data_IF_271138262466
#
_entry.id   IF_271138262466
#
_cell.length_a   1.000
_cell.length_b   1.000
_cell.length_c   1.000
_cell.angle_alpha   90.00
_cell.angle_beta   90.00
_cell.angle_gamma   90.00
#
_symmetry.space_group_name_H-M   'P 1'
#
loop_
_entity.id
_entity.type
_entity.pdbx_description
1 polymer ?
#
# COMPACT_ATOMS: atom_id res chain seq x y z
N UNK A 1 -3.53 -8.97 -22.58
CA UNK A 1 -4.09 -8.60 -21.41
C UNK A 1 -3.13 -9.76 -20.46
N UNK A 2 -2.40 -8.75 -19.86
CA UNK A 2 -1.59 -8.94 -18.55
C UNK A 2 -2.52 -8.83 -17.32
N UNK A 3 -2.26 -9.52 -16.46
CA UNK A 3 -2.66 -10.15 -14.79
C UNK A 3 -1.80 -9.79 -13.96
N UNK A 4 -2.42 -9.17 -12.87
CA UNK A 4 -1.61 -8.52 -11.80
C UNK A 4 -2.42 -8.57 -10.89
N UNK A 5 -1.91 -9.19 -9.87
CA UNK A 5 -2.09 -9.29 -8.32
C UNK A 5 -1.59 -8.52 -7.45
N UNK A 6 -2.23 -7.11 -7.14
CA UNK A 6 -1.34 -6.68 -5.79
C UNK A 6 -1.99 -6.39 -4.55
N UNK A 7 -1.51 -5.85 -3.78
CA UNK A 7 -1.46 -5.70 -2.37
C UNK A 7 -0.82 -4.23 -1.69
N UNK A 8 -1.27 -3.78 -0.81
CA UNK A 8 -0.79 -3.12 0.18
C UNK A 8 -0.98 -2.97 1.57
N UNK A 9 0.05 -3.04 2.21
CA UNK A 9 -0.20 -3.31 4.21
C UNK A 9 0.42 -1.95 4.49
N UNK A 10 -0.21 -1.15 5.53
CA UNK A 10 0.67 -0.65 6.49
C UNK A 10 1.29 -1.77 7.33
N UNK A 11 2.56 -1.70 7.39
CA UNK A 11 3.00 -3.11 8.29
C UNK A 11 3.35 -2.43 9.73
N UNK A 12 2.68 -1.47 10.24
CA UNK A 12 3.05 -0.73 12.00
C UNK A 12 5.04 -1.18 12.38
N UNK A 13 5.24 -0.32 11.80
CA UNK A 13 7.15 -0.41 12.15
C UNK A 13 7.51 -1.25 12.67
N UNK A 14 8.77 -1.36 13.77
CA UNK A 14 9.27 -2.73 14.66
C UNK A 14 7.80 -2.70 16.19
N UNK A 15 7.35 -1.92 16.15
CA UNK A 15 6.70 -1.26 17.21
C UNK A 15 5.98 -2.55 17.15
N UNK A 16 5.49 -2.95 19.23
CA UNK A 16 4.67 -3.79 19.47
C UNK A 16 4.64 -4.85 19.07
N UNK A 17 5.08 -6.15 19.44
CA UNK A 17 4.66 -7.57 18.73
C UNK A 17 5.40 -8.04 17.85
N UNK A 18 6.22 -7.09 17.06
CA UNK A 18 6.88 -7.62 15.67
C UNK A 18 7.34 -8.38 15.98
N UNK A 19 7.92 -9.18 16.55
CA UNK A 19 8.54 -10.97 16.36
C UNK A 19 7.59 -12.02 16.63
N UNK A 20 6.05 -11.56 16.95
CA UNK A 20 5.13 -12.52 17.38
C UNK A 20 4.24 -12.50 15.79
N UNK A 21 4.28 -11.30 15.52
CA UNK A 21 3.58 -10.12 14.13
C UNK A 21 3.79 -10.53 12.75
N UNK A 22 5.39 -11.05 12.68
CA UNK A 22 6.07 -11.49 11.67
C UNK A 22 5.67 -12.45 11.13
N UNK A 23 5.71 -13.60 11.63
CA UNK A 23 5.59 -15.31 11.23
C UNK A 23 4.06 -15.36 10.63
N UNK A 24 2.53 -14.30 11.03
CA UNK A 24 1.68 -14.07 10.47
C UNK A 24 1.53 -12.74 9.20
N UNK A 25 2.21 -12.26 9.15
CA UNK A 25 2.83 -11.49 7.55
C UNK A 25 3.76 -12.46 6.75
N UNK A 26 4.10 -13.24 7.27
CA UNK A 26 4.97 -14.20 6.10
C UNK A 26 3.89 -14.93 5.70
N UNK A 27 2.77 -15.79 6.54
CA UNK A 27 1.83 -16.80 6.16
C UNK A 27 0.90 -16.33 5.29
N UNK A 28 0.68 -15.11 5.39
CA UNK A 28 -0.68 -14.49 4.29
C UNK A 28 0.15 -13.88 3.67
N UNK A 29 1.46 -13.66 3.20
CA UNK A 29 2.45 -13.68 2.00
C UNK A 29 2.44 -14.67 1.18
N UNK A 30 2.80 -15.55 2.00
CA UNK A 30 2.93 -17.10 0.95
C UNK A 30 1.50 -17.29 0.62
N UNK A 31 0.61 -17.23 0.60
CA UNK A 31 -0.91 -17.42 0.38
C UNK A 31 -0.83 -16.55 -0.44
N UNK A 32 -0.59 -15.10 -0.47
CA UNK A 32 -1.39 -14.18 -1.42
C UNK A 32 -0.51 -14.30 -2.66
N UNK A 33 0.63 -13.98 -2.28
CA UNK A 33 1.71 -14.71 -3.65
C UNK A 33 1.27 -13.37 -4.75
N UNK A 34 1.53 -12.15 -4.40
CA UNK A 34 1.22 -10.38 -4.95
C UNK A 34 2.04 -10.53 -5.90
N UNK A 35 1.97 -10.08 -7.41
CA UNK A 35 2.86 -9.46 -7.88
C UNK A 35 3.79 -8.13 -7.43
N UNK A 36 2.76 -6.81 -6.49
CA UNK A 36 3.31 -6.24 -6.25
C UNK A 36 2.72 -6.06 -4.95
N UNK A 37 3.70 -5.77 -4.22
CA UNK A 37 3.35 -5.41 -2.74
C UNK A 37 3.65 -4.27 -2.55
N UNK A 38 2.67 -3.38 -2.18
CA UNK A 38 3.54 -1.96 -0.98
C UNK A 38 2.81 -2.12 0.11
N UNK A 39 4.21 -1.54 0.93
CA UNK A 39 4.48 -1.76 2.77
C UNK A 39 4.67 -0.42 3.28
N UNK A 40 3.87 -0.11 3.97
CA UNK A 40 3.95 1.46 4.51
C UNK A 40 4.62 1.52 6.03
N UNK A 41 4.91 2.36 6.75
CA UNK A 41 5.84 2.07 7.78
C UNK A 41 7.07 1.13 7.97
N UNK A 42 7.91 0.89 6.64
CA UNK A 42 8.97 -0.30 6.65
C UNK A 42 10.44 0.70 7.20
N UNK A 43 10.45 -0.44 8.22
CA UNK A 43 12.17 -0.14 9.06
C UNK A 43 12.91 -1.59 7.64
N UNK A 44 13.65 -0.57 6.20
CA UNK A 44 13.96 -1.78 5.96
C UNK A 44 14.70 -2.51 6.10
N UNK A 45 16.08 -3.08 6.92
CA UNK A 45 16.68 -3.88 7.06
C UNK A 45 16.39 -4.98 8.34
N UNK A 46 14.64 -4.35 9.10
CA UNK A 46 14.37 -5.21 10.07
C UNK A 46 12.91 -5.65 9.58
N UNK A 47 12.62 -5.28 8.70
CA UNK A 47 11.48 -5.68 8.27
C UNK A 47 11.13 -6.22 6.77
N UNK A 48 11.43 -5.56 5.66
CA UNK A 48 11.42 -5.64 4.31
C UNK A 48 12.73 -6.66 3.64
N UNK A 49 13.65 -6.60 4.35
CA UNK A 49 15.17 -7.45 4.12
C UNK A 49 14.36 -8.49 4.61
N UNK A 50 14.03 -9.23 5.57
CA UNK A 50 13.69 -10.11 6.29
C UNK A 50 12.39 -11.18 5.58
N UNK A 51 11.21 -9.92 5.23
CA UNK A 51 10.25 -10.58 4.55
C UNK A 51 10.38 -10.87 2.93
N UNK A 52 11.41 -10.52 2.38
CA UNK A 52 11.97 -10.52 1.59
C UNK A 52 12.92 -12.42 1.34
N UNK A 53 13.44 -11.88 2.21
CA UNK A 53 14.59 -13.63 2.41
C UNK A 53 13.44 -14.56 2.98
N UNK A 54 12.74 -14.57 3.96
CA UNK A 54 11.39 -15.91 4.13
C UNK A 54 10.82 -15.74 3.03
N UNK A 55 10.35 -15.36 1.59
CA UNK A 55 9.59 -15.32 0.99
C UNK A 55 10.66 -16.14 -0.46
N UNK A 56 11.95 -15.83 0.06
CA UNK A 56 12.22 -17.08 -1.04
C UNK A 56 13.53 -16.03 -1.81
N UNK A 57 14.87 -16.69 -1.76
CA UNK A 57 15.74 -15.79 -2.60
C UNK A 57 15.02 -15.57 -3.92
N UNK A 58 16.03 -14.66 -4.36
CA UNK A 58 15.25 -13.62 -6.11
C UNK A 58 13.88 -13.63 -6.07
N UNK A 59 12.97 -14.23 -5.04
CA UNK A 59 11.47 -13.25 -5.31
C UNK A 59 10.89 -12.65 -5.83
N UNK A 60 11.88 -11.50 -4.63
CA UNK A 60 11.23 -9.77 -4.68
C UNK A 60 12.22 -9.37 -5.00
N UNK A 61 12.45 -8.50 -5.67
CA UNK A 61 13.21 -7.06 -5.09
C UNK A 61 12.35 -6.02 -4.65
N UNK A 62 12.85 -5.01 -4.24
CA UNK A 62 12.34 -3.76 -3.57
C UNK A 62 12.54 -2.84 -3.80
N UNK A 63 11.73 -1.70 -3.88
CA UNK A 63 12.07 -0.26 -4.33
C UNK A 63 11.80 0.83 -2.93
N UNK A 64 12.18 1.65 -2.31
CA UNK A 64 12.30 2.47 -1.58
C UNK A 64 11.96 3.68 -1.50
N UNK A 65 10.58 3.87 -0.72
CA UNK A 65 10.28 5.60 -0.79
C UNK A 65 10.43 6.15 0.48
N UNK A 66 11.70 7.45 0.86
CA UNK A 66 11.67 7.63 2.27
C UNK A 66 11.48 9.26 2.43
N UNK A 67 11.11 9.95 3.27
CA UNK A 67 11.54 11.14 4.00
C UNK A 67 12.27 12.06 4.92
N UNK A 68 13.41 11.90 4.90
CA UNK A 68 14.16 12.88 6.07
C UNK A 68 14.98 11.47 6.64
N UNK A 69 14.33 10.50 6.74
CA UNK A 69 14.99 8.84 7.43
C UNK A 69 14.89 7.85 6.21
N UNK A 70 16.65 7.49 5.86
CA UNK A 70 16.52 6.95 4.92
C UNK A 70 16.34 5.32 4.72
N UNK A 71 16.20 4.94 6.32
CA UNK A 71 16.03 3.47 6.68
C UNK A 71 14.93 3.38 7.36
N UNK A 72 13.62 4.12 6.81
CA UNK A 72 12.20 3.85 7.46
C UNK A 72 11.82 4.59 6.25
N UNK A 73 9.86 3.94 5.75
CA UNK A 73 9.59 4.69 5.22
C UNK A 73 8.81 3.54 4.31
N UNK A 74 7.95 3.82 2.78
CA UNK A 74 7.74 3.05 2.11
C UNK A 74 8.37 1.70 1.62
N UNK A 75 7.90 0.70 0.74
CA UNK A 75 8.57 -0.19 0.29
C UNK A 75 7.70 -0.49 -1.03
N UNK A 76 7.64 -1.11 -2.37
CA UNK A 76 7.38 -1.64 -3.00
C UNK A 76 8.23 -3.05 -3.83
N UNK A 77 7.41 -3.75 -3.30
CA UNK A 77 7.72 -5.21 -3.41
C UNK A 77 7.66 -5.48 -5.04
N UNK A 78 8.44 -6.09 -5.67
CA UNK A 78 8.27 -6.28 -7.02
C UNK A 78 8.53 -8.28 -7.37
N UNK A 79 7.60 -8.71 -7.55
CA UNK A 79 7.71 -10.07 -7.62
C UNK A 79 8.96 -10.00 -9.10
N UNK A 80 9.49 -11.42 -8.92
CA UNK A 80 10.20 -11.62 -10.52
C UNK A 80 9.22 -12.23 -11.06
N UNK A 81 9.08 -12.27 -12.88
CA UNK A 81 10.07 -11.95 -13.36
C UNK A 81 10.02 -10.08 -13.36
N UNK A 82 8.99 -9.85 -12.86
CA UNK A 82 8.68 -8.43 -13.15
C UNK A 82 9.67 -7.78 -12.52
N UNK A 83 10.41 -6.37 -13.06
CA UNK A 83 11.41 -5.20 -13.21
C UNK A 83 10.51 -3.99 -12.73
N UNK A 84 11.26 -3.42 -12.27
CA UNK A 84 11.24 -1.98 -12.08
C UNK A 84 11.74 -0.96 -12.89
N UNK A 85 11.49 -0.05 -13.25
CA UNK A 85 12.25 0.65 -13.99
C UNK A 85 13.15 1.56 -12.61
N UNK A 86 13.28 2.85 -13.12
CA UNK A 86 13.67 4.07 -12.36
C UNK A 86 12.83 4.34 -11.14
N UNK A 87 13.45 4.52 -10.05
CA UNK A 87 12.51 5.35 -8.45
C UNK A 87 12.89 6.62 -8.66
N UNK A 88 11.60 7.05 -8.69
CA UNK A 88 11.81 8.52 -8.88
C UNK A 88 11.00 8.35 -7.21
N UNK A 89 11.46 10.00 -5.96
CA UNK A 89 10.83 9.82 -5.05
C UNK A 89 9.85 11.24 -5.17
N UNK A 90 9.04 11.42 -3.82
CA UNK A 90 8.73 12.56 -3.87
C UNK A 90 8.38 12.84 -2.52
N UNK A 91 9.31 14.07 -1.58
CA UNK A 91 8.79 14.55 -0.16
C UNK A 91 7.69 15.69 -0.12
N UNK A 92 6.58 14.69 0.46
CA UNK A 92 5.11 15.40 0.80
C UNK A 92 4.92 16.06 1.66
N UNK A 93 6.21 16.64 2.31
CA UNK A 93 6.03 17.29 3.74
C UNK A 93 5.54 16.05 5.17
N UNK A 94 5.70 16.39 6.70
CA UNK A 94 5.70 15.76 7.41
C UNK A 94 6.20 14.68 7.61
N UNK A 95 7.31 14.63 7.14
CA UNK A 95 8.33 13.18 6.95
C UNK A 95 7.13 11.84 6.37
N UNK A 96 6.47 12.18 5.49
CA UNK A 96 5.48 11.80 4.40
C UNK A 96 6.39 11.74 2.99
N UNK A 97 6.29 10.71 1.88
CA UNK A 97 6.91 10.47 1.47
C UNK A 97 5.99 9.82 0.37
N UNK A 98 6.40 9.74 -1.19
CA UNK A 98 5.87 8.78 -2.13
C UNK A 98 6.98 8.31 -3.27
N UNK A 99 6.73 7.30 -3.39
CA UNK A 99 7.65 6.91 -5.03
C UNK A 99 6.93 6.42 -5.87
N UNK A 100 7.88 6.25 -6.98
CA UNK A 100 7.34 5.61 -7.96
C UNK A 100 7.66 4.84 -8.80
N UNK A 101 7.91 4.03 -10.06
CA UNK A 101 8.20 3.44 -11.08
C UNK A 101 7.96 3.11 -12.24
N UNK A 102 7.94 2.28 -13.29
CA UNK A 102 7.60 2.02 -14.46
C UNK A 102 7.74 0.63 -14.50
N UNK A 103 7.22 -0.23 -14.67
CA UNK A 103 6.98 -1.97 -14.52
C UNK A 103 6.53 -2.21 -16.14
N UNK A 104 6.97 -2.52 -17.10
CA UNK A 104 7.00 -3.23 -17.91
C UNK A 104 6.18 -4.58 -18.07
N UNK A 105 5.26 -5.34 -18.43
CA UNK A 105 4.42 -6.61 -18.29
C UNK A 105 4.79 -7.23 -19.10
N UNK A 106 4.86 -8.49 -19.33
CA UNK A 106 5.42 -9.30 -20.20
C UNK A 106 4.57 -9.85 -22.05
N UNK A 107 3.31 -9.25 -21.47
CA UNK A 107 2.71 -8.72 -23.07
C UNK A 107 2.69 -7.04 -23.34
N UNK A 108 3.44 -6.52 -22.72
CA UNK A 108 4.31 -5.31 -23.67
C UNK A 108 3.62 -3.91 -22.87
N UNK A 109 2.13 -4.31 -22.44
CA UNK A 109 2.24 -3.06 -21.46
C UNK A 109 2.95 -2.54 -20.17
N UNK A 110 2.69 -1.32 -19.99
CA UNK A 110 3.59 -0.16 -18.93
C UNK A 110 2.55 0.37 -17.79
N UNK A 111 2.89 0.19 -16.60
CA UNK A 111 2.24 0.38 -15.55
C UNK A 111 3.01 1.22 -15.15
N UNK A 112 2.37 2.62 -14.37
CA UNK A 112 3.15 3.24 -13.28
C UNK A 112 2.74 2.96 -12.04
N UNK A 113 3.58 2.07 -11.27
CA UNK A 113 3.06 2.07 -10.03
C UNK A 113 3.78 3.44 -8.91
N UNK A 114 2.77 3.77 -7.83
CA UNK A 114 3.27 5.05 -6.89
C UNK A 114 2.64 3.95 -5.41
N UNK A 115 3.27 4.31 -4.80
CA UNK A 115 3.40 3.92 -3.00
C UNK A 115 3.42 5.27 -2.41
N UNK A 116 2.57 5.66 -1.44
CA UNK A 116 2.33 6.67 -0.64
C UNK A 116 1.95 6.14 0.53
N UNK A 117 2.20 7.51 1.85
CA UNK A 117 1.63 6.91 3.00
C UNK A 117 1.39 8.59 3.77
N UNK A 118 -0.05 8.78 3.62
CA UNK A 118 -0.06 10.23 4.12
C UNK A 118 -0.18 10.77 5.43
N UNK A 119 -0.42 11.73 5.96
CA UNK A 119 -0.30 12.20 6.97
C UNK A 119 -1.15 11.66 7.88
N UNK A 120 -0.95 10.99 9.37
CA UNK A 120 -1.83 10.38 10.24
C UNK A 120 -2.50 11.40 11.36
N UNK A 121 -1.75 12.39 11.86
CA UNK A 121 -2.52 12.91 13.02
C UNK A 121 -3.84 13.93 12.71
N UNK A 122 -4.69 13.50 13.62
CA UNK A 122 -6.07 14.35 13.55
C UNK A 122 -6.16 15.66 14.76
N UNK A 123 -6.57 16.55 13.77
CA UNK A 123 -7.64 16.87 12.49
C UNK A 123 -7.03 17.03 11.40
N UNK A 124 -5.74 16.54 10.69
CA UNK A 124 -5.24 16.82 9.63
C UNK A 124 -5.87 16.63 7.91
N UNK A 125 -6.85 16.87 8.22
CA UNK A 125 -7.55 16.35 6.91
C UNK A 125 -7.22 17.51 5.64
N UNK A 126 -6.84 18.57 6.13
CA UNK A 126 -6.36 20.09 5.05
C UNK A 126 -5.17 19.15 4.75
N UNK A 127 -3.68 19.14 5.50
CA UNK A 127 -2.42 18.65 5.44
C UNK A 127 -2.62 17.67 4.34
N UNK A 128 -3.56 16.15 4.64
CA UNK A 128 -3.95 14.87 3.70
C UNK A 128 -4.32 15.43 2.36
N UNK A 129 -5.14 16.13 2.35
CA UNK A 129 -5.55 17.40 1.24
C UNK A 129 -4.51 17.58 0.34
N UNK A 130 -3.74 18.54 0.50
CA UNK A 130 -2.48 18.85 0.46
C UNK A 130 -1.84 18.19 -0.18
N UNK A 131 -1.13 17.22 0.43
CA UNK A 131 -0.28 16.29 0.01
C UNK A 131 -1.25 15.16 -1.03
N UNK A 132 -2.48 15.22 -1.06
CA UNK A 132 -2.83 14.03 -2.26
C UNK A 132 -2.96 15.09 -3.57
N UNK A 133 -2.96 16.62 -3.44
CA UNK A 133 -2.93 17.59 -4.29
C UNK A 133 -1.68 17.39 -4.64
N UNK A 134 -0.29 18.27 -4.20
CA UNK A 134 0.89 17.58 -4.56
C UNK A 134 1.48 15.96 -5.07
N UNK A 135 0.85 14.71 -4.53
CA UNK A 135 0.70 13.78 -5.19
C UNK A 135 0.23 13.95 -6.68
N UNK A 136 -0.44 14.02 -6.69
CA UNK A 136 -1.19 14.09 -8.32
C UNK A 136 -0.84 14.79 -8.96
N UNK A 137 0.05 15.94 -9.01
CA UNK A 137 0.32 17.45 -9.83
C UNK A 137 1.69 16.22 -9.67
N UNK A 138 2.63 16.09 -8.84
CA UNK A 138 3.63 15.25 -9.28
C UNK A 138 3.70 13.44 -10.10
N UNK A 139 2.31 13.09 -10.16
CA UNK A 139 2.46 11.97 -10.89
C UNK A 139 1.70 12.30 -12.52
N UNK A 140 1.13 13.52 -12.61
CA UNK A 140 0.69 14.45 -13.93
C UNK A 140 2.14 14.63 -14.48
N UNK A 141 3.58 14.53 -13.94
CA UNK A 141 4.19 14.95 -14.57
C UNK A 141 5.09 13.47 -14.55
N UNK A 142 4.46 12.83 -14.49
CA UNK A 142 4.92 11.53 -15.11
C UNK A 142 5.51 10.72 -15.96
N UNK A 143 6.35 9.89 -16.91
CA UNK A 143 6.34 9.39 -17.97
C UNK A 143 4.65 8.49 -18.54
N UNK A 144 4.14 9.07 -19.74
CA UNK A 144 3.10 8.02 -19.96
C UNK A 144 3.40 6.72 -19.67
N UNK A 145 1.84 5.53 -19.17
CA UNK A 145 1.94 4.10 -18.96
C UNK A 145 0.58 4.28 -19.68
N UNK A 146 0.17 2.75 -19.60
CA UNK A 146 -1.11 2.35 -20.12
C UNK A 146 -1.92 2.35 -18.90
N UNK A 147 -1.40 2.39 -17.48
CA UNK A 147 -2.10 2.23 -16.47
C UNK A 147 -1.21 2.69 -15.47
N UNK A 148 -2.37 3.56 -14.31
CA UNK A 148 -1.39 3.54 -12.89
C UNK A 148 -1.82 3.35 -12.06
N UNK A 149 -1.08 2.85 -11.00
CA UNK A 149 -2.05 2.05 -9.91
C UNK A 149 -0.81 3.15 -8.41
N UNK A 150 -2.06 3.43 -7.91
CA UNK A 150 -1.55 4.22 -6.54
C UNK A 150 -2.05 3.52 -5.65
N UNK A 151 -0.69 3.08 -4.67
CA UNK A 151 -1.30 2.21 -3.66
C UNK A 151 -0.84 2.84 -2.06
N UNK A 152 -1.51 2.00 -1.16
CA UNK A 152 -0.66 3.04 0.64
C UNK A 152 -1.99 3.32 1.24
N UNK A 153 -1.24 3.80 1.88
CA UNK A 153 -2.15 4.34 3.44
C UNK A 153 -2.16 5.98 3.21
N UNK A 154 -3.72 6.29 3.02
CA UNK A 154 -3.85 7.55 3.27
C UNK A 154 -4.33 8.59 4.40
N UNK A 155 -4.88 7.60 5.33
CA UNK A 155 -5.21 8.65 6.40
C UNK A 155 -6.42 9.30 6.37
N UNK A 156 -7.19 8.61 5.32
CA UNK A 156 -8.11 9.25 4.88
C UNK A 156 -9.43 8.68 4.77
N UNK A 157 -10.43 8.76 5.59
CA UNK A 157 -11.92 8.45 4.75
C UNK A 157 -12.14 8.71 3.71
N UNK A 158 -13.03 7.80 3.20
CA UNK A 158 -14.02 8.33 1.87
C UNK A 158 -14.41 9.97 1.90
N UNK A 159 -15.07 10.02 3.18
CA UNK A 159 -15.71 11.55 2.87
C UNK A 159 -14.86 12.89 3.09
N UNK A 160 -13.17 12.40 3.60
CA UNK A 160 -11.95 13.42 3.13
C UNK A 160 -12.01 14.04 2.32
N UNK A 161 -11.71 15.09 2.14
CA UNK A 161 -11.16 16.25 0.85
C UNK A 161 -10.22 15.42 -0.12
N UNK A 162 -9.14 14.22 0.40
CA UNK A 162 -7.97 13.81 -0.03
C UNK A 162 -8.79 12.81 -0.87
N UNK A 163 -9.80 11.72 -0.23
CA UNK A 163 -10.06 10.70 -0.89
C UNK A 163 -10.86 11.15 -2.48
N UNK A 164 -12.18 12.55 -2.28
CA UNK A 164 -12.30 13.27 -3.12
C UNK A 164 -11.66 13.54 -4.64
N UNK A 165 -10.29 14.59 -4.06
CA UNK A 165 -9.36 14.76 -5.03
C UNK A 165 -9.40 13.70 -5.69
N UNK A 166 -8.85 12.51 -5.08
CA UNK A 166 -8.56 11.16 -6.35
C UNK A 166 -9.60 10.70 -7.11
N UNK A 167 -10.57 10.44 -6.06
CA UNK A 167 -11.72 10.38 -7.62
C UNK A 167 -11.82 12.01 -8.71
N UNK A 168 -11.65 13.14 -8.41
CA UNK A 168 -11.66 13.97 -9.37
C UNK A 168 -10.60 13.87 -10.51
N UNK A 169 -9.46 13.61 -9.69
CA UNK A 169 -8.29 13.30 -10.94
C UNK A 169 -8.57 12.16 -11.42
N UNK A 170 -9.79 11.68 -11.79
CA UNK A 170 -10.27 10.25 -12.38
C UNK A 170 -9.68 8.77 -12.08
N UNK A 171 -9.33 9.10 -10.66
CA UNK A 171 -8.60 7.56 -10.04
C UNK A 171 -9.83 6.63 -9.54
N UNK A 172 -9.81 5.12 -9.53
CA UNK A 172 -10.69 4.45 -9.08
C UNK A 172 -10.65 3.68 -8.10
N UNK A 173 -10.80 3.50 -7.24
CA UNK A 173 -11.10 2.47 -5.64
C UNK A 173 -11.10 0.95 -6.46
N UNK A 174 -9.89 0.16 -6.77
CA UNK A 174 -10.31 -1.43 -7.12
C UNK A 174 -11.11 -1.67 -5.60
N UNK A 175 -10.89 -1.88 -4.50
CA UNK A 175 -12.13 -2.16 -3.57
C UNK A 175 -13.37 -1.81 -4.23
N UNK A 176 -13.73 -0.46 -3.95
CA UNK A 176 -15.43 -0.29 -4.37
C UNK A 176 -15.55 -0.23 -5.50
N UNK A 177 -14.81 -0.35 -6.81
CA UNK A 177 -14.68 -1.13 -8.27
C UNK A 177 -15.37 -2.47 -8.19
N UNK A 178 -14.75 -3.46 -7.74
CA UNK A 178 -15.41 -4.65 -7.52
C UNK A 178 -16.27 -5.11 -6.30
N UNK A 179 -16.24 -4.19 -5.19
CA UNK A 179 -17.36 -4.63 -4.31
C UNK A 179 -18.88 -3.16 -4.53
N UNK A 180 -18.51 -2.59 -4.81
CA UNK A 180 -19.66 -1.48 -4.98
C UNK A 180 -19.78 -0.18 -3.60
N UNK A 181 -18.89 -0.51 -3.21
CA UNK A 181 -18.26 0.34 -1.77
C UNK A 181 -17.03 0.60 -1.64
N UNK A 182 -16.39 0.95 -0.61
CA UNK A 182 -15.26 0.96 -0.03
C UNK A 182 -15.81 -0.09 1.26
N UNK A 183 -14.12 -0.93 1.79
CA UNK A 183 -14.77 -1.43 3.25
C UNK A 183 -15.37 -0.74 4.23
N UNK A 184 -15.51 -1.29 5.27
CA UNK A 184 -16.08 -0.81 6.77
C UNK A 184 -14.53 -0.09 7.18
N UNK A 185 -13.50 -0.81 7.30
CA UNK A 185 -12.72 -0.86 7.74
C UNK A 185 -11.27 -1.45 7.42
N UNK A 186 -10.18 -0.24 7.29
CA UNK A 186 -9.04 -1.12 6.93
C UNK A 186 -7.98 -0.64 8.55
N UNK A 187 -8.80 0.14 9.20
CA UNK A 187 -8.05 0.38 10.86
C UNK A 187 -8.77 1.07 11.92
N UNK A 188 -9.15 0.42 12.65
CA UNK A 188 -7.68 -0.35 13.50
C UNK A 188 -8.69 -2.17 13.31
N UNK A 189 -7.77 -2.88 12.76
CA UNK A 189 -7.47 -4.21 12.79
C UNK A 189 -8.31 -4.88 14.36
N UNK A 190 -7.60 -4.36 15.18
CA UNK A 190 -7.87 -5.37 16.74
C UNK A 190 -6.54 -5.84 17.63
N UNK A 191 -5.43 -5.47 16.66
CA UNK A 191 -3.95 -5.48 17.05
C UNK A 191 -4.23 -4.90 18.63
N UNK A 192 -4.13 -5.63 19.83
CA UNK A 192 -3.77 -4.82 21.24
C UNK A 192 -1.90 -4.35 21.38
N UNK A 193 -1.65 -3.32 20.83
CA UNK A 193 -0.33 -2.63 20.91
C UNK A 193 -0.23 -1.81 21.81
N UNK A 194 0.43 -2.16 22.83
CA UNK A 194 0.47 -0.90 24.20
C UNK A 194 0.90 0.32 24.20
N UNK A 195 2.34 0.02 23.16
CA UNK A 195 2.90 0.94 23.13
C UNK A 195 2.54 2.32 21.76
N UNK A 196 1.40 1.81 20.97
CA UNK A 196 1.47 2.56 20.12
C UNK A 196 -0.01 2.54 20.30
N UNK A 197 -0.45 4.07 19.83
CA UNK A 197 -2.24 4.02 19.45
C UNK A 197 -2.58 3.20 18.42
N UNK A 198 -3.29 1.87 18.90
CA UNK A 198 -3.57 1.31 17.68
C UNK A 198 -5.08 1.02 17.77
N UNK A 199 -6.13 1.43 19.03
CA UNK A 199 -7.44 1.85 18.80
C UNK A 199 -7.88 2.94 18.34
N UNK A 200 -9.29 2.80 17.76
CA UNK A 200 -9.89 4.31 17.24
C UNK A 200 -11.40 3.53 16.91
N UNK A 201 -12.05 5.00 16.33
CA UNK A 201 -13.65 4.59 15.59
C UNK A 201 -13.00 3.70 14.08
N UNK A 202 -13.77 2.61 13.44
CA UNK A 202 -13.53 2.10 12.48
C UNK A 202 -13.36 3.15 11.29
N UNK A 203 -12.57 2.76 10.35
CA UNK A 203 -11.98 3.94 9.02
C UNK A 203 -11.67 3.14 8.06
N UNK A 204 -11.95 3.21 6.80
CA UNK A 204 -11.26 3.19 5.81
C UNK A 204 -9.99 3.99 5.12
N UNK A 205 -8.50 3.25 5.24
CA UNK A 205 -7.96 4.25 4.89
C UNK A 205 -6.72 3.90 3.82
N UNK A 206 -6.85 2.81 3.92
CA UNK A 206 -5.94 2.06 2.71
C UNK A 206 -6.62 2.02 1.54
N UNK A 207 -5.67 2.01 0.45
CA UNK A 207 -6.51 1.92 -0.97
C UNK A 207 -5.62 1.01 -1.53
N UNK A 208 -6.08 1.33 -2.94
CA UNK A 208 -5.44 0.58 -4.17
C UNK A 208 -6.41 1.50 -5.56
N UNK A 209 -5.74 2.65 -5.86
CA UNK A 209 -6.19 3.34 -6.89
C UNK A 209 -5.71 3.13 -7.66
N UNK A 210 -7.03 2.99 -9.07
CA UNK A 210 -6.63 2.99 -10.70
C UNK A 210 -6.89 3.94 -11.55
N UNK A 211 -5.84 4.23 -12.56
CA UNK A 211 -6.54 5.46 -13.48
C UNK A 211 -5.88 4.50 -15.22
N UNK A 212 -6.33 4.70 -16.08
CA UNK A 212 -6.25 4.22 -17.78
C UNK A 212 -6.38 2.91 -17.41
N UNK A 213 -5.68 2.17 -18.06
CA UNK A 213 -6.19 0.52 -18.86
C UNK A 213 -6.23 -0.75 -18.13
N UNK A 214 -6.59 -0.05 -17.00
CA UNK A 214 -6.92 -1.24 -15.51
C UNK A 214 -7.94 -1.51 -15.33
N UNK A 215 -8.56 -2.74 -15.22
CA UNK A 215 -9.54 -3.47 -14.25
C UNK A 215 -10.00 -4.13 -13.08
N UNK A 216 -10.54 -4.07 -12.33
CA UNK A 216 -10.69 -4.36 -11.31
C UNK A 216 -11.01 -6.12 -11.81
N UNK A 217 -10.68 -7.54 -11.08
CA UNK A 217 -11.63 -8.75 -11.35
C UNK A 217 -12.00 -9.01 -10.33
N UNK A 218 -11.21 -8.79 -8.81
CA UNK A 218 -11.42 -9.36 -7.63
C UNK A 218 -11.02 -8.21 -6.87
N UNK A 219 -11.19 -7.40 -5.34
CA UNK A 219 -11.02 -6.78 -4.58
C UNK A 219 -11.29 -7.46 -3.38
N UNK A 220 -10.26 -7.68 -2.15
CA UNK A 220 -10.41 -7.79 -0.66
C UNK A 220 -9.80 -7.49 0.47
N UNK A 221 -10.15 -7.30 1.41
CA UNK A 221 -9.08 -7.57 2.47
C UNK A 221 -8.36 -8.63 3.23
N UNK A 222 -6.94 -8.44 3.15
CA UNK A 222 -5.80 -9.45 3.53
C UNK A 222 -5.45 -8.89 4.90
N UNK A 223 -4.46 -10.09 5.37
CA UNK A 223 -4.07 -9.54 6.53
C UNK A 223 -5.10 -9.52 7.91
N UNK A 224 -6.13 -9.81 8.05
CA UNK A 224 -7.50 -9.61 8.54
C UNK A 224 -7.73 -10.07 9.40
N UNK A 225 -7.01 -11.08 9.72
CA UNK A 225 -6.97 -12.64 10.16
C UNK A 225 -6.48 -12.71 11.60
N UNK A 226 -6.63 -12.64 13.12
CA UNK A 226 -5.85 -12.65 14.35
C UNK A 226 -5.41 -14.34 14.14
N UNK A 227 -4.03 -14.11 15.10
CA UNK A 227 -3.41 -15.24 15.33
C UNK A 227 -4.62 -16.60 16.12
N UNK A 228 -4.64 -17.83 15.52
CA UNK A 228 -5.68 -18.82 16.05
C UNK A 228 -6.19 -18.40 17.38
N UNK A 229 -4.80 -19.02 18.39
CA UNK A 229 -4.76 -18.89 20.01
C UNK A 229 -4.73 -17.62 20.71
N UNK A 230 -4.76 -16.54 19.69
CA UNK A 230 -4.56 -15.15 20.71
C UNK A 230 -5.39 -13.93 19.61
N UNK A 231 -6.47 -14.04 20.14
CA UNK A 231 -7.58 -13.06 18.96
C UNK A 231 -6.88 -11.68 19.41
N UNK A 232 -6.43 -11.05 20.03
CA UNK A 232 -5.44 -9.77 20.25
C UNK A 232 -4.35 -9.50 19.12
N UNK A 233 -3.72 -10.41 18.56
CA UNK A 233 -2.57 -10.80 17.65
C UNK A 233 -2.97 -10.60 16.06
N UNK A 234 -3.14 -9.66 15.36
CA UNK A 234 -3.06 -9.58 14.09
C UNK A 234 -1.86 -9.10 13.44
N UNK A 235 -1.32 -9.64 12.24
CA UNK A 235 -0.45 -9.19 11.12
C UNK A 235 0.35 -7.59 11.76
N UNK A 236 -0.95 -6.74 11.41
CA UNK A 236 -0.94 -4.97 11.80
C UNK A 236 -2.10 -4.42 12.28
N UNK A 237 -1.87 -3.26 12.74
CA UNK A 237 -2.84 -2.82 13.59
C UNK A 237 -4.15 -2.24 12.01
N UNK A 238 -3.22 -2.88 10.66
CA UNK A 238 -4.14 -2.48 9.45
C UNK A 238 -4.71 -3.48 9.23
N UNK A 239 -5.59 -3.81 8.33
CA UNK A 239 -6.07 -5.09 6.95
C UNK A 239 -4.90 -4.38 6.20
N UNK A 240 -4.46 -5.03 5.13
CA UNK A 240 -4.46 -4.64 3.86
C UNK A 240 -5.73 -5.12 3.05
N UNK A 241 -5.21 -4.44 2.12
CA UNK A 241 -6.29 -4.30 0.53
C UNK A 241 -5.36 -5.35 -0.23
N UNK A 242 -5.80 -6.09 -0.92
CA UNK A 242 -5.06 -6.67 -2.50
C UNK A 242 -6.63 -6.71 -3.80
N UNK A 243 -5.89 -6.81 -4.89
CA UNK A 243 -6.75 -6.81 -6.02
C UNK A 243 -6.25 -7.48 -6.55
N UNK A 244 -7.27 -8.08 -7.98
CA UNK A 244 -6.57 -8.91 -9.03
C UNK A 244 -6.90 -7.94 -10.28
N UNK A 245 -6.17 -7.63 -10.99
CA UNK A 245 -5.99 -6.26 -12.30
C UNK A 245 -6.13 -7.13 -13.43
N UNK A 246 -6.38 -6.75 -14.20
CA UNK A 246 -6.08 -6.99 -15.69
C UNK A 246 -6.08 -5.67 -16.48
N UNK A 247 -4.70 -5.53 -16.96
CA UNK A 247 -4.23 -4.56 -17.57
C UNK A 247 -3.95 -4.70 -19.26
N UNK A 248 -4.63 -3.63 -20.08
CA UNK A 248 -4.44 -3.71 -21.63
C UNK A 248 -5.71 -3.42 -22.17
#
# INVERSE_FOLDING_TARGET
MDRLHVATLNILNLADRWPERLPLILADMAALQPDLMALQEVVYVMQQDRLIGASGEGRYAALRGWAGRPEYGNSLLVREPLVGGDVARLDLGLQRAAHRTVITLPAGATVLVAVTHLHHAPPASAERDEQAATLLEWLAGAPEADAMIVMGDFNADPKEPAYARMVAAGFRSAFAEANGSEPSVTWPSGLQAPAMDTDGDPDCLDYIWLRGAARVSDARLVFDRPHPEDPTLYPSDHFGVAAHLEIG
#
